data_IF_048164494297
#
_entry.id   IF_048164494297
#
_cell.length_a   1.000
_cell.length_b   1.000
_cell.length_c   1.000
_cell.angle_alpha   90.00
_cell.angle_beta   90.00
_cell.angle_gamma   90.00
#
_symmetry.space_group_name_H-M   'P 1'
#
loop_
_entity.id
_entity.type
_entity.pdbx_description
1 polymer ?
#
# COMPACT_ATOMS: atom_id res chain seq x y z
N UNK A 1 17.16 -21.86 -22.04
CA UNK A 1 17.73 -21.06 -21.27
C UNK A 1 16.48 -20.97 -20.41
N UNK A 2 16.99 -20.34 -18.84
CA UNK A 2 15.50 -19.96 -18.05
C UNK A 2 14.58 -19.38 -18.51
N UNK A 3 12.88 -19.14 -18.43
CA UNK A 3 11.76 -19.06 -18.88
C UNK A 3 11.81 -17.10 -18.64
N UNK A 4 12.32 -16.97 -17.44
CA UNK A 4 12.23 -15.40 -16.91
C UNK A 4 14.15 -15.30 -16.23
N UNK A 5 14.00 -13.52 -16.31
CA UNK A 5 15.36 -13.51 -15.70
C UNK A 5 14.64 -12.71 -14.22
N UNK A 6 15.43 -12.45 -13.75
CA UNK A 6 15.62 -11.35 -12.43
C UNK A 6 15.37 -10.46 -12.54
N UNK A 7 14.12 -8.72 -12.51
CA UNK A 7 14.24 -7.57 -12.83
C UNK A 7 14.88 -7.10 -11.43
N UNK A 8 14.16 -7.29 -10.30
CA UNK A 8 14.38 -6.50 -9.03
C UNK A 8 14.86 -8.17 -7.78
N UNK A 9 15.08 -7.70 -6.94
CA UNK A 9 15.25 -8.19 -5.73
C UNK A 9 15.24 -7.60 -4.59
N UNK A 10 14.38 -7.22 -3.47
CA UNK A 10 14.05 -6.50 -2.31
C UNK A 10 14.07 -7.31 -1.21
N UNK A 11 14.58 -7.73 -0.33
CA UNK A 11 14.68 -8.20 0.87
C UNK A 11 13.77 -7.56 1.97
N UNK A 12 12.38 -7.83 2.48
CA UNK A 12 11.72 -6.71 3.39
C UNK A 12 11.59 -7.94 4.59
N UNK A 13 11.13 -7.05 5.63
CA UNK A 13 10.74 -7.94 7.01
C UNK A 13 9.98 -7.16 8.11
N UNK A 14 9.35 -7.54 8.61
CA UNK A 14 8.79 -6.89 10.14
C UNK A 14 9.48 -6.19 10.82
N UNK A 15 9.25 -5.50 11.00
CA UNK A 15 9.69 -4.12 11.97
C UNK A 15 9.06 -3.66 13.14
N UNK A 16 9.38 -4.12 14.66
CA UNK A 16 9.01 -3.74 15.63
C UNK A 16 7.34 -4.03 16.20
N UNK A 17 7.04 -4.68 15.73
CA UNK A 17 5.31 -5.10 15.64
C UNK A 17 4.80 -4.21 14.82
N UNK A 18 5.11 -4.68 13.32
CA UNK A 18 4.31 -3.24 11.92
C UNK A 18 4.09 -2.63 12.46
N UNK A 19 5.88 -1.99 11.84
CA UNK A 19 5.68 -0.32 12.37
C UNK A 19 6.64 0.06 11.07
N UNK A 20 6.53 0.92 10.20
CA UNK A 20 7.66 1.30 9.03
C UNK A 20 8.80 2.19 9.69
N UNK A 21 9.75 2.07 9.11
CA UNK A 21 10.82 2.39 9.30
C UNK A 21 10.77 3.98 10.07
N UNK A 22 9.72 4.79 9.67
CA UNK A 22 9.47 6.23 10.44
C UNK A 22 9.52 5.92 12.11
N UNK A 23 9.11 4.92 12.25
CA UNK A 23 8.81 4.15 13.54
C UNK A 23 7.02 4.88 13.93
N UNK A 24 6.53 4.98 12.65
CA UNK A 24 5.01 4.72 12.85
C UNK A 24 3.97 3.16 12.73
N UNK A 25 3.32 2.77 12.88
CA UNK A 25 2.57 1.80 13.31
C UNK A 25 1.99 1.94 11.54
N UNK A 26 2.41 0.75 10.66
CA UNK A 26 1.38 0.12 9.66
C UNK A 26 0.51 -1.04 9.51
N UNK A 27 -0.42 -0.19 9.07
CA UNK A 27 -1.79 -1.05 8.85
C UNK A 27 -2.55 -1.46 10.15
N UNK A 28 -3.20 0.17 10.70
CA UNK A 28 -4.03 -0.09 11.81
C UNK A 28 -5.87 0.02 11.01
N UNK A 29 -5.76 0.63 9.93
CA UNK A 29 -6.95 0.48 9.27
C UNK A 29 -6.42 -0.75 7.93
N UNK A 30 -5.95 -1.23 8.20
CA UNK A 30 -5.83 -2.55 7.42
C UNK A 30 -7.49 -3.48 7.70
N UNK A 31 -8.14 -3.86 6.30
CA UNK A 31 -9.47 -5.14 6.54
C UNK A 31 -8.75 -6.21 6.97
N UNK A 32 -9.50 -6.66 7.88
CA UNK A 32 -9.72 -7.74 8.85
C UNK A 32 -10.73 -9.02 8.56
N UNK A 33 -10.11 -10.62 8.95
CA UNK A 33 -11.11 -10.83 8.58
C UNK A 33 -11.88 -11.50 7.30
N UNK A 34 -13.20 -11.49 7.41
CA UNK A 34 -14.43 -11.56 6.32
C UNK A 34 -14.25 -10.03 5.47
N UNK A 35 -13.94 -9.16 5.82
CA UNK A 35 -13.90 -7.60 4.88
C UNK A 35 -12.48 -7.80 4.65
N UNK A 36 -11.02 -8.40 5.15
CA UNK A 36 -9.65 -8.47 4.29
C UNK A 36 -9.97 -9.32 2.77
N UNK A 37 -10.92 -10.16 2.66
CA UNK A 37 -11.06 -11.71 1.71
C UNK A 37 -12.15 -10.44 0.99
N UNK A 38 -13.24 -10.17 1.19
CA UNK A 38 -14.00 -9.36 -0.03
C UNK A 38 -13.34 -8.01 0.00
N UNK A 39 -12.34 -7.24 0.16
CA UNK A 39 -11.28 -6.33 -0.31
C UNK A 39 -10.38 -6.78 -1.36
N UNK A 40 -9.41 -8.27 -1.03
CA UNK A 40 -8.53 -8.31 -2.29
C UNK A 40 -9.33 -9.46 -2.90
N UNK A 41 -10.06 -10.07 -3.20
CA UNK A 41 -10.66 -11.63 -3.93
C UNK A 41 -11.98 -11.36 -4.63
N UNK A 42 -11.79 -11.50 -5.98
CA UNK A 42 -12.99 -11.09 -6.76
C UNK A 42 -14.00 -12.49 -6.47
N UNK A 43 -15.19 -12.33 -6.34
CA UNK A 43 -16.48 -12.86 -5.86
C UNK A 43 -16.58 -14.06 -7.05
N UNK A 44 -17.15 -15.21 -5.99
CA UNK A 44 -18.07 -16.25 -7.67
C UNK A 44 -18.76 -15.82 -8.47
N UNK A 45 -19.20 -14.48 -8.48
CA UNK A 45 -20.49 -13.94 -9.42
C UNK A 45 -19.52 -13.61 -10.76
N UNK A 46 -17.67 -13.40 -10.78
CA UNK A 46 -16.89 -12.84 -11.67
C UNK A 46 -16.73 -14.55 -12.20
N UNK A 47 -17.04 -15.56 -12.01
CA UNK A 47 -16.82 -16.75 -13.03
C UNK A 47 -15.52 -16.91 -12.97
N UNK A 48 -14.99 -16.93 -14.76
CA UNK A 48 -13.67 -17.21 -14.78
C UNK A 48 -12.80 -16.96 -13.86
N UNK A 49 -12.65 -15.89 -13.16
CA UNK A 49 -11.93 -14.75 -12.53
C UNK A 49 -12.07 -14.93 -10.90
N UNK A 50 -13.04 -16.03 -10.58
CA UNK A 50 -13.35 -16.29 -9.23
C UNK A 50 -12.26 -16.30 -8.51
N UNK A 51 -11.85 -15.54 -7.61
CA UNK A 51 -11.00 -16.32 -5.96
C UNK A 51 -9.45 -15.94 -7.06
N UNK A 52 -9.36 -14.80 -7.84
CA UNK A 52 -8.47 -14.21 -8.18
C UNK A 52 -8.23 -13.02 -7.31
N UNK A 53 -7.24 -12.50 -7.48
CA UNK A 53 -6.91 -10.69 -6.91
C UNK A 53 -5.81 -10.62 -7.75
N UNK A 54 -6.13 -9.05 -7.47
CA UNK A 54 -4.89 -8.06 -8.44
C UNK A 54 -3.83 -7.00 -7.43
N UNK A 55 -2.87 -7.09 -7.80
CA UNK A 55 -1.89 -6.62 -6.89
C UNK A 55 -0.78 -5.45 -7.47
N UNK A 56 -0.96 -3.97 -6.80
CA UNK A 56 0.23 -3.10 -7.08
C UNK A 56 1.16 -3.46 -6.01
N UNK A 57 2.65 -3.25 -6.39
CA UNK A 57 3.80 -3.18 -5.78
C UNK A 57 4.65 -2.45 -5.94
N UNK A 58 5.13 -1.09 -5.16
CA UNK A 58 6.12 0.39 -5.15
C UNK A 58 6.70 -0.46 -3.80
N UNK A 59 8.15 -0.13 -4.68
CA UNK A 59 8.88 0.10 -3.56
C UNK A 59 9.22 1.44 -3.49
N UNK A 60 9.22 2.31 -1.93
CA UNK A 60 9.61 3.61 -1.65
C UNK A 60 10.77 3.46 -0.53
N UNK A 61 11.25 4.57 -1.20
CA UNK A 61 12.95 4.88 -0.65
C UNK A 61 12.38 6.44 0.50
N UNK A 62 12.89 5.79 1.52
CA UNK A 62 12.69 6.89 2.76
C UNK A 62 13.80 7.71 3.09
N UNK A 63 13.90 9.31 2.71
CA UNK A 63 14.58 10.32 3.46
C UNK A 63 14.55 10.63 4.30
N UNK A 64 15.44 9.32 5.22
CA UNK A 64 15.21 9.25 6.86
C UNK A 64 16.29 10.55 7.80
N UNK A 65 16.83 11.02 7.15
CA UNK A 65 17.77 12.09 7.36
C UNK A 65 16.66 13.43 7.50
N UNK A 66 16.03 13.88 5.96
CA UNK A 66 14.78 14.98 6.39
C UNK A 66 13.53 14.57 7.35
N UNK A 67 13.25 13.19 7.40
CA UNK A 67 12.12 12.85 8.16
C UNK A 67 12.54 13.06 10.08
N UNK A 68 13.98 12.58 9.77
CA UNK A 68 14.39 13.14 11.45
C UNK A 68 14.84 14.67 11.81
N UNK A 69 14.92 15.57 10.60
CA UNK A 69 15.50 16.68 11.04
C UNK A 69 13.88 17.31 10.91
N UNK A 70 12.75 16.65 10.96
CA UNK A 70 11.24 17.31 11.27
C UNK A 70 10.88 17.63 12.61
N UNK A 71 9.67 18.31 12.81
CA UNK A 71 9.85 18.33 14.45
C UNK A 71 8.51 17.24 14.37
N UNK A 72 8.54 16.66 15.73
CA UNK A 72 7.89 15.46 16.14
C UNK A 72 5.98 16.21 15.41
N UNK A 73 5.85 17.36 15.54
CA UNK A 73 4.35 18.02 15.54
C UNK A 73 3.81 17.57 13.46
N UNK A 74 5.55 18.06 12.87
CA UNK A 74 5.12 17.88 11.54
C UNK A 74 5.02 16.69 11.35
N UNK A 75 5.70 15.94 11.86
CA UNK A 75 5.94 14.09 11.59
C UNK A 75 4.03 13.56 11.67
N UNK A 76 3.74 13.64 12.69
CA UNK A 76 2.13 13.45 12.95
C UNK A 76 1.74 14.16 12.11
N UNK A 77 1.45 15.16 11.78
CA UNK A 77 0.55 16.08 10.81
C UNK A 77 1.15 15.24 8.81
N UNK A 78 2.33 15.41 8.98
CA UNK A 78 2.07 14.54 7.96
C UNK A 78 1.55 12.83 7.74
N UNK A 79 1.52 11.86 8.82
CA UNK A 79 0.81 10.62 8.66
C UNK A 79 -0.39 11.05 9.07
N UNK A 80 -0.86 11.97 10.01
CA UNK A 80 -2.22 12.26 10.23
C UNK A 80 -2.77 11.45 11.70
N UNK A 81 -1.62 11.22 12.18
CA UNK A 81 -1.70 10.05 13.75
C UNK A 81 -0.85 10.23 14.80
N UNK A 82 -1.02 10.76 15.94
CA UNK A 82 0.51 11.02 16.93
C UNK A 82 1.47 9.08 16.78
N UNK A 83 2.52 9.47 16.32
CA UNK A 83 3.51 8.01 16.92
C UNK A 83 3.34 7.55 17.49
N UNK A 84 3.39 8.05 18.85
CA UNK A 84 3.42 7.15 20.03
C UNK A 84 2.54 6.24 20.38
N UNK A 85 1.54 6.56 20.67
CA UNK A 85 -0.38 6.71 20.45
C UNK A 85 -1.30 5.74 19.95
N UNK A 86 -0.23 6.34 17.89
CA UNK A 86 -1.01 5.69 17.27
C UNK A 86 -2.51 6.43 17.15
N UNK A 87 -2.77 6.88 17.99
CA UNK A 87 -4.49 8.00 17.52
C UNK A 87 -4.13 9.45 16.34
N UNK A 88 -5.64 9.01 15.92
CA UNK A 88 -5.90 9.78 14.56
C UNK A 88 -6.07 10.75 14.82
N UNK A 89 -5.90 11.75 14.21
CA UNK A 89 -5.44 13.44 14.47
C UNK A 89 -6.59 14.02 13.78
N UNK A 90 -7.82 13.79 14.25
CA UNK A 90 -8.84 14.80 13.86
C UNK A 90 -8.79 16.12 13.00
N UNK A 91 -7.99 17.28 13.00
CA UNK A 91 -8.06 17.96 12.73
C UNK A 91 -6.52 18.41 12.06
N UNK A 92 -5.97 16.86 11.79
CA UNK A 92 -4.88 16.84 10.45
C UNK A 92 -5.15 17.36 9.56
N UNK A 93 -4.32 18.67 8.82
CA UNK A 93 -4.88 18.96 7.14
C UNK A 93 -4.91 18.29 6.16
N UNK A 94 -5.05 18.66 5.00
CA UNK A 94 -6.06 17.58 4.18
C UNK A 94 -4.73 16.76 3.16
N UNK A 95 -3.46 17.35 3.36
CA UNK A 95 -2.82 16.78 3.00
C UNK A 95 -1.88 15.80 3.45
N UNK A 96 -2.37 15.17 5.28
CA UNK A 96 -1.96 14.17 5.81
C UNK A 96 -2.43 12.98 5.31
N UNK A 97 -1.74 11.66 5.37
CA UNK A 97 -1.86 10.91 4.89
C UNK A 97 -2.82 9.92 5.14
N UNK A 98 -3.09 9.79 5.99
CA UNK A 98 -4.51 9.23 6.73
C UNK A 98 -5.83 9.69 5.88
N UNK A 99 -5.88 11.09 5.64
CA UNK A 99 -6.83 11.82 4.82
C UNK A 99 -6.75 11.73 3.55
N UNK A 100 -5.34 11.26 2.40
CA UNK A 100 -5.14 11.03 1.60
C UNK A 100 -5.84 9.65 1.16
N UNK A 101 -5.80 8.83 2.05
CA UNK A 101 -6.31 7.33 1.60
C UNK A 101 -6.77 6.54 2.50
N UNK A 102 -8.09 7.75 3.21
CA UNK A 102 -9.22 6.84 3.83
C UNK A 102 -9.94 6.19 2.62
N UNK A 103 -10.39 4.88 3.08
CA UNK A 103 -10.42 3.76 1.75
C UNK A 103 -12.08 4.60 1.46
N UNK A 104 -12.82 4.64 2.75
CA UNK A 104 -14.36 5.18 2.46
C UNK A 104 -14.64 6.19 1.94
N UNK A 105 -13.33 7.12 1.70
CA UNK A 105 -14.06 8.49 1.10
C UNK A 105 -13.68 8.64 -0.55
N UNK A 106 -13.65 7.79 -0.90
CA UNK A 106 -13.79 7.06 -2.36
C UNK A 106 -15.15 6.77 -3.06
N UNK A 107 -15.67 7.09 -4.12
CA UNK A 107 -17.07 6.48 -4.46
C UNK A 107 -16.22 5.93 -6.49
N UNK A 108 -16.40 4.56 -5.95
CA UNK A 108 -16.75 3.60 -5.15
C UNK A 108 -15.75 4.01 -4.24
N UNK A 109 -16.25 3.18 -2.71
CA UNK A 109 -14.91 2.69 -1.94
C UNK A 109 -13.62 2.36 -2.52
N UNK A 110 -12.55 2.59 -2.11
CA UNK A 110 -11.09 2.01 -2.31
C UNK A 110 -10.51 1.29 -1.71
N UNK A 111 -11.26 0.33 -0.93
CA UNK A 111 -10.34 -0.93 -0.13
C UNK A 111 -9.51 -1.45 -0.76
N UNK A 112 -8.00 -2.10 -0.13
CA UNK A 112 -7.33 -2.75 -0.33
C UNK A 112 -6.79 -3.19 0.78
N UNK A 113 -6.83 -4.39 0.72
CA UNK A 113 -5.44 -5.45 1.36
C UNK A 113 -3.95 -5.12 2.12
N UNK A 114 -3.77 -4.61 2.54
CA UNK A 114 -2.04 -3.86 2.42
C UNK A 114 -1.39 -5.54 3.33
N UNK A 115 -0.39 -5.43 1.98
CA UNK A 115 1.18 -6.55 3.15
C UNK A 115 2.13 -5.87 2.61
N UNK A 116 2.49 -4.73 2.85
CA UNK A 116 3.32 -3.92 2.87
C UNK A 116 4.93 -4.45 3.67
N UNK A 117 5.84 -4.45 3.41
CA UNK A 117 6.82 -4.49 4.90
C UNK A 117 7.81 -3.61 4.20
N UNK A 118 8.70 -3.35 5.58
CA UNK A 118 10.19 -2.49 5.47
C UNK A 118 11.03 -2.91 4.67
N UNK A 119 11.91 -2.40 4.08
CA UNK A 119 13.08 -2.81 3.35
C UNK A 119 14.46 -2.16 3.95
N UNK A 120 15.56 -2.27 4.09
CA UNK A 120 16.91 -1.96 4.08
C UNK A 120 18.17 -1.98 3.54
N UNK A 121 18.83 -1.27 3.17
CA UNK A 121 20.07 -1.72 2.21
C UNK A 121 20.90 -0.21 2.99
N UNK A 122 22.03 -0.94 3.62
CA UNK A 122 23.09 -0.18 4.14
C UNK A 122 22.34 1.22 5.13
N UNK A 123 22.50 2.33 4.95
CA UNK A 123 22.00 3.29 5.16
C UNK A 123 20.87 3.88 4.69
N UNK A 124 20.11 3.35 3.42
CA UNK A 124 19.02 3.13 2.52
C UNK A 124 18.32 2.28 3.02
N UNK A 125 16.58 2.74 2.86
CA UNK A 125 15.48 2.00 3.17
C UNK A 125 14.31 2.71 2.63
N UNK A 126 13.08 2.03 3.19
CA UNK A 126 11.86 2.02 3.30
C UNK A 126 10.89 1.36 3.22
N UNK A 127 9.81 1.32 2.25
CA UNK A 127 8.63 0.54 2.40
C UNK A 127 8.31 -0.34 0.94
N UNK A 128 8.48 -1.49 0.66
CA UNK A 128 8.01 -2.34 -0.46
C UNK A 128 6.38 -2.04 0.24
N UNK A 129 5.73 -1.09 -0.49
CA UNK A 129 4.44 -1.43 -0.71
C UNK A 129 3.84 -1.80 -1.08
N UNK A 130 2.81 -2.83 -0.54
CA UNK A 130 2.25 -3.88 -1.60
C UNK A 130 0.62 -4.25 -0.86
N UNK A 131 -0.08 -4.05 -2.11
CA UNK A 131 -1.72 -3.44 -2.10
C UNK A 131 -2.41 -4.48 -2.62
N UNK A 132 -3.08 -5.49 -2.31
CA UNK A 132 -4.79 -6.30 -3.01
C UNK A 132 -5.73 -6.12 -3.05
N UNK A 133 -6.35 -6.14 -4.27
CA UNK A 133 -7.64 -6.13 -4.53
C UNK A 133 -8.50 -6.26 -5.47
N UNK A 134 -9.92 -6.64 -5.94
CA UNK A 134 -10.50 -7.29 -6.55
C UNK A 134 -10.29 -6.08 -8.35
N UNK A 135 -9.94 -4.92 -8.30
CA UNK A 135 -9.17 -4.89 -9.34
C UNK A 135 -7.87 -3.37 -8.93
N UNK A 136 -7.50 -2.86 -10.30
CA UNK A 136 -6.77 -1.84 -9.65
C UNK A 136 -7.05 -0.44 -9.47
N UNK A 137 -8.48 -0.38 -9.21
CA UNK A 137 -8.93 0.98 -9.34
C UNK A 137 -8.57 1.48 -7.75
N UNK A 138 -8.63 1.04 -6.71
CA UNK A 138 -8.64 1.02 -5.34
C UNK A 138 -7.17 1.70 -5.31
N UNK A 139 -5.92 1.13 -5.32
CA UNK A 139 -4.79 1.32 -5.05
C UNK A 139 -4.56 2.65 -6.29
N UNK A 140 -4.96 2.63 -7.82
CA UNK A 140 -4.90 4.13 -8.39
C UNK A 140 -5.62 5.12 -7.97
N UNK A 141 -6.98 5.34 -7.03
CA UNK A 141 -7.86 5.92 -6.71
C UNK A 141 -7.05 6.61 -5.53
N UNK A 142 -6.51 5.66 -4.35
CA UNK A 142 -5.55 6.32 -3.58
C UNK A 142 -4.10 7.18 -3.99
N UNK A 143 -3.70 6.33 -4.95
CA UNK A 143 -2.29 7.18 -5.25
C UNK A 143 -2.40 8.45 -6.24
N UNK A 144 -3.65 8.64 -7.59
CA UNK A 144 -3.96 9.76 -7.65
C UNK A 144 -4.10 10.90 -7.17
N UNK A 145 -5.56 10.58 -5.84
CA UNK A 145 -5.31 11.38 -4.52
C UNK A 145 -3.86 12.00 -4.11
N UNK A 146 -2.98 11.04 -3.42
CA UNK A 146 -1.67 11.52 -3.05
C UNK A 146 -0.84 11.96 -3.85
N UNK A 147 -1.07 12.03 -5.25
CA UNK A 147 -0.03 12.92 -5.79
C UNK A 147 -0.60 14.43 -6.18
N UNK A 148 -1.67 14.51 -5.73
CA UNK A 148 -2.62 16.02 -5.93
C UNK A 148 -3.50 15.84 -7.35
N UNK A 149 -3.51 14.65 -8.04
CA UNK A 149 -4.02 15.00 -9.59
C UNK A 149 -5.38 14.99 -9.48
N UNK A 150 -6.11 14.60 -8.05
CA UNK A 150 -7.57 14.78 -7.91
C UNK A 150 -7.97 16.48 -7.64
N UNK A 151 -7.05 17.00 -7.00
CA UNK A 151 -7.35 18.03 -6.10
C UNK A 151 -6.35 19.23 -5.86
N UNK A 152 -4.98 18.56 -6.56
CA UNK A 152 -4.07 19.73 -6.24
C UNK A 152 -3.21 19.60 -5.15
N UNK A 153 -3.52 18.64 -3.97
CA UNK A 153 -2.79 18.42 -2.81
C UNK A 153 -2.33 17.49 -2.76
N UNK A 154 -0.78 17.50 -2.59
CA UNK A 154 0.20 16.19 -2.81
C UNK A 154 0.45 15.92 -1.04
N UNK A 155 0.52 14.79 -0.73
CA UNK A 155 0.35 14.30 0.16
C UNK A 155 1.38 14.19 1.06
N UNK A 156 1.30 14.51 2.46
CA UNK A 156 2.72 14.81 3.00
C UNK A 156 3.87 13.76 3.09
N UNK A 157 3.19 12.63 2.71
CA UNK A 157 4.61 11.80 3.00
C UNK A 157 5.77 11.98 1.78
N UNK A 158 5.16 12.66 0.61
CA UNK A 158 6.43 12.86 -0.08
C UNK A 158 7.51 14.06 0.13
N UNK A 159 6.97 14.83 1.20
CA UNK A 159 8.12 15.36 1.66
C UNK A 159 9.34 14.85 2.27
N UNK A 160 8.82 13.68 2.44
CA UNK A 160 10.40 12.29 3.15
C UNK A 160 10.58 11.58 2.66
N UNK A 161 9.48 11.13 1.53
CA UNK A 161 9.70 9.42 1.51
C UNK A 161 9.07 9.48 -0.42
N UNK A 162 9.49 8.77 -1.26
CA UNK A 162 9.54 8.88 -2.94
C UNK A 162 9.28 7.41 -3.20
N UNK A 163 7.64 7.25 -4.30
CA UNK A 163 8.00 5.82 -5.17
C UNK A 163 9.36 5.86 -5.92
N UNK A 164 10.31 4.88 -5.93
CA UNK A 164 11.63 4.51 -7.15
C UNK A 164 10.70 3.51 -8.39
N UNK A 165 9.99 2.43 -7.80
CA UNK A 165 9.41 1.69 -8.50
C UNK A 165 7.73 1.51 -8.97
N UNK A 166 7.24 0.79 -9.59
CA UNK A 166 5.82 0.65 -9.75
C UNK A 166 5.64 -0.85 -10.89
N UNK A 167 4.96 -1.28 -10.24
CA UNK A 167 4.33 -2.57 -10.86
C UNK A 167 2.95 -3.45 -10.30
N UNK A 168 1.75 -3.56 -11.68
CA UNK A 168 1.00 -4.50 -11.22
C UNK A 168 0.80 -6.28 -11.77
N UNK A 169 0.04 -6.46 -11.10
CA UNK A 169 -0.16 -7.80 -11.16
C UNK A 169 -1.72 -8.23 -10.80
N UNK A 170 -1.66 -9.13 -11.69
CA UNK A 170 -2.78 -10.34 -11.49
C UNK A 170 -2.43 -11.67 -11.28
N UNK A 171 -3.20 -11.72 -9.47
CA UNK A 171 -3.03 -13.05 -9.04
C UNK A 171 -3.64 -14.19 -9.47
N UNK A 172 -3.67 -15.19 -10.27
CA UNK A 172 -4.77 -16.00 -11.04
C UNK A 172 -5.87 -16.90 -9.88
N UNK A 173 -6.85 -17.33 -10.03
CA UNK A 173 -7.03 -18.54 -8.89
C UNK A 173 -6.95 -19.48 -8.73
N UNK A 174 -6.32 -20.02 -7.72
CA UNK A 174 -6.13 -21.42 -7.17
C UNK A 174 -7.42 -22.59 -7.01
N UNK A 175 -7.50 -23.10 -8.14
CA UNK A 175 -8.55 -24.50 -8.15
C UNK A 175 -7.73 -25.98 -7.84
N UNK A 176 -8.47 -26.77 -7.05
CA UNK A 176 -8.26 -27.98 -6.79
C UNK A 176 -6.48 -27.95 -6.42
N UNK A 177 -5.70 -26.97 -5.77
CA UNK A 177 -4.20 -26.93 -5.57
C UNK A 177 -3.43 -26.28 -6.47
N UNK A 178 -4.28 -26.27 -8.13
CA UNK A 178 -3.27 -25.64 -8.73
C UNK A 178 -3.88 -23.98 -9.12
N UNK A 179 -2.88 -22.99 -9.90
CA UNK A 179 -3.05 -22.16 -10.40
C UNK A 179 -3.86 -22.29 -11.95
N UNK A 180 -4.85 -21.37 -11.96
CA UNK A 180 -5.68 -21.41 -13.06
C UNK A 180 -5.76 -20.24 -13.70
N UNK A 181 -5.33 -20.67 -14.77
CA UNK A 181 -5.19 -19.61 -16.00
C UNK A 181 -6.04 -19.77 -17.10
N UNK A 182 -6.77 -20.23 -17.01
CA UNK A 182 -8.30 -20.63 -17.87
C UNK A 182 -8.77 -19.42 -18.13
N UNK A 183 -8.76 -18.47 -17.76
CA UNK A 183 -9.20 -16.82 -18.08
C UNK A 183 -8.07 -16.23 -19.15
N UNK A 184 -6.93 -16.66 -19.12
CA UNK A 184 -6.43 -16.57 -20.16
C UNK A 184 -5.70 -16.69 -21.20
N UNK A 185 -6.59 -18.23 -21.10
CA UNK A 185 -6.35 -19.16 -22.36
C UNK A 185 -5.29 -20.09 -22.16
N UNK A 186 -4.36 -20.18 -21.09
CA UNK A 186 -3.44 -21.01 -20.67
C UNK A 186 -3.82 -22.27 -19.54
#
# INVERSE_FOLDING_TARGET
APAFDVADITDAFSHRTNRDLTGYEDGTENPKGDAAIEAALLPESAGALAGSSFVAVQRWRHHLGRFEAMTRQQQDLAIGRERDSNEEIEDAPASAHVKRTAQEDFEPEAFVLRRSMPWADGNEGGLVFTAFGRSFYAFEAQLRRMSGAEDGIIDGLYSFTQPETGAYFWCPPVRDGRIDLGAVGL
#
